data_IF_662122752492
#
_entry.id   IF_662122752492
#
_cell.length_a   1.000
_cell.length_b   1.000
_cell.length_c   1.000
_cell.angle_alpha   90.00
_cell.angle_beta   90.00
_cell.angle_gamma   90.00
#
_symmetry.space_group_name_H-M   'P 1'
#
loop_
_entity.id
_entity.type
_entity.pdbx_description
1 polymer ?
#
# COMPACT_ATOMS: atom_id res chain seq x y z
N UNK A 1 15.10 16.91 15.81
CA UNK A 1 14.19 17.67 16.37
C UNK A 1 12.78 16.06 16.96
N UNK A 2 12.67 16.03 18.46
CA UNK A 2 11.81 15.20 18.45
C UNK A 2 10.33 16.09 18.44
N UNK A 3 9.81 15.31 17.76
CA UNK A 3 8.77 15.44 17.40
C UNK A 3 7.46 15.24 18.48
N UNK A 4 6.82 15.99 19.25
CA UNK A 4 5.44 16.09 20.17
C UNK A 4 4.81 14.47 19.75
N UNK A 5 4.76 13.69 20.66
CA UNK A 5 4.12 12.58 20.83
C UNK A 5 2.29 13.00 20.48
N UNK A 6 1.60 14.49 20.75
CA UNK A 6 0.83 14.90 20.23
C UNK A 6 0.06 15.15 19.25
N UNK A 7 1.48 15.88 18.24
CA UNK A 7 1.22 16.23 17.29
C UNK A 7 1.37 15.21 16.39
N UNK A 8 2.49 14.17 16.66
CA UNK A 8 2.37 12.63 15.36
C UNK A 8 1.04 12.24 15.63
N UNK A 9 0.35 12.15 16.99
CA UNK A 9 -1.56 11.42 16.80
C UNK A 9 -2.41 12.47 16.27
N UNK A 10 -2.16 13.82 15.94
CA UNK A 10 -2.95 14.57 15.30
C UNK A 10 -2.62 14.43 13.85
N UNK A 11 -1.25 14.43 13.46
CA UNK A 11 -0.86 14.15 12.12
C UNK A 11 -1.54 12.63 12.02
N UNK A 12 -1.00 11.29 12.26
CA UNK A 12 -1.93 10.18 12.20
C UNK A 12 -3.66 10.39 11.92
N UNK A 13 -4.28 11.48 12.78
CA UNK A 13 -5.66 11.52 12.71
C UNK A 13 -5.97 11.96 11.41
N UNK A 14 -5.40 13.40 10.95
CA UNK A 14 -5.28 13.69 9.50
C UNK A 14 -5.12 12.79 8.58
N UNK A 15 -4.20 12.17 8.40
CA UNK A 15 -4.13 11.30 7.37
C UNK A 15 -5.01 9.91 6.90
N UNK A 16 -6.06 9.57 8.35
CA UNK A 16 -7.12 8.79 8.16
C UNK A 16 -8.05 8.63 8.07
N UNK A 17 -8.83 10.65 8.09
CA UNK A 17 -9.58 11.41 7.67
C UNK A 17 -9.60 11.45 5.89
N UNK A 18 -8.21 11.58 5.68
CA UNK A 18 -8.37 11.60 4.47
C UNK A 18 -7.92 10.34 3.69
N UNK A 19 -7.87 9.34 3.95
CA UNK A 19 -7.98 8.20 3.79
C UNK A 19 -9.48 7.47 3.61
N UNK A 20 -10.12 7.92 4.67
CA UNK A 20 -11.96 7.60 5.00
C UNK A 20 -12.33 8.92 3.89
N UNK A 21 -12.12 9.92 3.39
CA UNK A 21 -12.80 10.86 2.24
C UNK A 21 -12.47 10.47 0.58
N UNK A 22 -11.59 9.06 0.33
CA UNK A 22 -11.56 8.43 -0.66
C UNK A 22 -12.53 8.24 -1.52
N UNK A 23 -12.99 8.46 -2.66
CA UNK A 23 -13.76 7.72 -3.76
C UNK A 23 -13.43 5.80 -3.63
N UNK A 24 -14.34 5.34 -4.05
CA UNK A 24 -14.08 3.98 -5.06
C UNK A 24 -12.33 4.47 -6.09
N UNK A 25 -11.64 3.11 -5.45
CA UNK A 25 -10.79 2.83 -6.39
C UNK A 25 -10.47 1.51 -6.95
N UNK A 26 -9.72 1.63 -7.73
CA UNK A 26 -8.88 -0.12 -8.06
C UNK A 26 -7.74 0.23 -8.30
N UNK A 27 -6.95 -0.73 -8.08
CA UNK A 27 -5.57 -0.87 -8.12
C UNK A 27 -4.58 -1.24 -9.80
N UNK A 28 -3.98 -0.53 -9.79
CA UNK A 28 -3.56 -0.96 -11.24
C UNK A 28 -2.65 0.43 -11.73
N UNK A 29 -2.37 0.56 -12.92
CA UNK A 29 -1.87 1.86 -13.96
C UNK A 29 -2.26 1.50 -15.24
N UNK A 30 -2.81 3.05 -15.69
CA UNK A 30 -3.28 3.20 -17.06
C UNK A 30 -2.07 3.74 -17.75
N UNK A 31 -1.70 2.72 -18.70
CA UNK A 31 -0.55 3.54 -19.77
C UNK A 31 -1.03 3.09 -21.48
N UNK A 32 -0.50 4.00 -22.37
CA UNK A 32 -1.34 4.16 -23.24
C UNK A 32 -0.03 3.47 -24.64
N UNK A 33 -1.02 2.72 -25.60
CA UNK A 33 0.14 1.73 -26.35
C UNK A 33 -0.08 1.99 -27.55
N UNK A 34 1.20 1.61 -28.61
CA UNK A 34 0.41 1.69 -30.02
C UNK A 34 0.58 0.37 -30.76
N UNK A 35 0.52 -0.05 -31.42
CA UNK A 35 0.26 -1.16 -32.04
C UNK A 35 -0.22 -1.68 -33.32
N UNK A 36 -0.60 -2.50 -34.46
CA UNK A 36 -1.01 -3.12 -35.47
C UNK A 36 -2.42 -3.48 -34.83
N UNK A 37 -3.82 -2.88 -35.47
CA UNK A 37 -5.26 -2.98 -35.06
C UNK A 37 -5.54 -4.26 -35.81
N UNK A 38 -7.21 -4.77 -35.38
CA UNK A 38 -7.51 -6.04 -36.50
C UNK A 38 -7.79 -5.60 -37.68
N UNK A 39 -7.84 -4.23 -38.28
CA UNK A 39 -8.70 -4.25 -39.35
C UNK A 39 -7.07 -4.25 -40.65
N UNK A 40 -6.91 -5.51 -41.49
CA UNK A 40 -6.08 -5.29 -42.47
C UNK A 40 -5.25 -3.96 -43.13
N UNK A 41 -6.82 -3.36 -43.65
CA UNK A 41 -6.39 -2.19 -44.37
C UNK A 41 -5.73 -0.76 -43.68
N UNK A 42 -5.56 -0.81 -42.43
CA UNK A 42 -5.09 0.09 -41.68
C UNK A 42 -3.79 0.51 -41.99
N UNK A 43 -3.86 1.84 -42.01
CA UNK A 43 -2.20 2.15 -42.13
C UNK A 43 -1.19 1.95 -41.20
N UNK A 44 -1.67 1.36 -39.79
CA UNK A 44 -0.62 0.63 -39.29
C UNK A 44 -0.25 -0.37 -39.29
N UNK A 45 -0.46 -1.29 -40.66
CA UNK A 45 -0.21 -2.08 -41.62
C UNK A 45 0.75 -2.37 -42.35
N UNK A 46 1.17 -0.75 -42.50
CA UNK A 46 2.20 -0.35 -43.39
C UNK A 46 3.53 -0.40 -42.88
N UNK A 47 4.70 -0.70 -44.05
CA UNK A 47 6.14 -0.61 -43.44
C UNK A 47 6.52 0.80 -42.85
N UNK A 48 7.67 0.46 -41.92
CA UNK A 48 7.51 1.93 -41.02
C UNK A 48 6.70 3.01 -40.75
N UNK A 49 5.29 2.72 -40.58
CA UNK A 49 4.48 3.04 -39.98
C UNK A 49 4.28 3.30 -38.84
N UNK A 50 3.87 4.19 -37.66
CA UNK A 50 3.82 3.81 -36.28
C UNK A 50 2.38 3.28 -36.30
N UNK A 51 2.32 1.98 -35.29
CA UNK A 51 0.95 1.27 -34.30
C UNK A 51 0.11 2.29 -34.78
N UNK A 52 -0.93 1.91 -34.69
CA UNK A 52 -2.60 2.14 -34.19
C UNK A 52 -2.38 2.51 -32.84
N UNK A 53 -3.22 3.78 -32.65
CA UNK A 53 -3.23 4.25 -31.12
C UNK A 53 -3.06 5.66 -31.04
N UNK A 54 -3.31 5.91 -29.36
CA UNK A 54 -3.08 5.38 -28.29
C UNK A 54 -4.40 4.54 -27.70
N UNK A 55 -4.18 3.29 -27.80
CA UNK A 55 -4.78 2.32 -27.16
C UNK A 55 -4.67 2.61 -25.84
N UNK A 56 -5.37 2.73 -24.68
CA UNK A 56 -5.47 2.89 -23.28
C UNK A 56 -5.46 1.23 -22.86
N UNK A 57 -4.48 1.26 -21.67
CA UNK A 57 -5.12 -0.20 -21.05
C UNK A 57 -4.99 0.01 -19.43
N UNK A 58 -5.97 -0.77 -18.43
CA UNK A 58 -4.86 -0.84 -17.30
C UNK A 58 -4.82 -1.72 -17.11
N UNK A 59 -3.42 -2.31 -16.55
CA UNK A 59 -2.93 -3.31 -15.90
C UNK A 59 -2.68 -3.31 -14.48
N UNK A 60 -2.65 -4.55 -14.16
CA UNK A 60 -2.70 -4.45 -12.26
C UNK A 60 -2.35 -6.36 -12.00
N UNK A 61 -1.88 -5.82 -10.60
CA UNK A 61 -1.22 -7.28 -10.09
C UNK A 61 -2.91 -8.30 -9.45
N UNK A 62 -3.35 -9.13 -9.86
CA UNK A 62 -4.69 -9.73 -8.98
C UNK A 62 -3.64 -11.33 -8.78
N UNK A 63 -3.93 -11.76 -7.85
CA UNK A 63 -3.47 -13.18 -6.93
C UNK A 63 -2.09 -13.77 -7.70
N UNK A 64 -1.06 -12.27 -8.00
CA UNK A 64 0.19 -12.48 -8.21
C UNK A 64 0.19 -12.36 -9.91
N UNK A 65 -0.87 -12.61 -10.69
CA UNK A 65 -1.08 -12.67 -12.44
C UNK A 65 -0.95 -11.07 -12.48
N UNK A 66 -0.96 -10.85 -13.89
CA UNK A 66 -0.96 -9.36 -14.57
C UNK A 66 -2.34 -9.82 -15.19
N UNK A 67 -3.43 -8.94 -14.80
CA UNK A 67 -4.82 -8.40 -15.51
C UNK A 67 -4.78 -7.12 -16.31
N UNK A 68 -4.73 -7.36 -17.50
CA UNK A 68 -5.08 -5.78 -18.35
C UNK A 68 -6.48 -6.15 -18.82
N UNK A 69 -7.19 -5.13 -18.69
CA UNK A 69 -8.57 -4.43 -19.09
C UNK A 69 -8.20 -3.25 -20.30
N UNK A 70 -9.35 -3.39 -21.12
CA UNK A 70 -9.41 -2.22 -22.45
C UNK A 70 -10.04 -1.73 -22.40
N UNK A 71 -10.53 -0.65 -22.51
CA UNK A 71 -11.74 0.63 -22.23
C UNK A 71 -12.41 0.89 -23.96
N UNK A 72 -13.57 0.43 -23.95
CA UNK A 72 -14.79 0.25 -24.71
C UNK A 72 -14.74 1.35 -25.59
N UNK A 73 -14.16 2.69 -24.48
CA UNK A 73 -15.05 4.48 -24.72
C UNK A 73 -14.33 5.26 -24.00
N UNK A 74 -14.43 6.10 -24.02
CA UNK A 74 -13.57 7.69 -23.78
C UNK A 74 -13.76 7.50 -22.25
N UNK A 75 -15.60 7.66 -22.09
CA UNK A 75 -15.90 7.86 -20.96
C UNK A 75 -15.59 6.63 -19.84
N UNK A 76 -15.68 5.42 -20.38
CA UNK A 76 -14.56 4.02 -19.33
C UNK A 76 -12.88 4.18 -19.15
N UNK A 77 -12.61 4.96 -20.42
CA UNK A 77 -11.37 5.66 -19.68
C UNK A 77 -11.04 6.33 -18.90
N UNK A 78 -12.18 7.67 -18.96
CA UNK A 78 -12.06 8.92 -17.93
C UNK A 78 -12.71 8.30 -16.08
N UNK A 79 -13.47 7.48 -16.30
CA UNK A 79 -13.60 6.10 -14.85
C UNK A 79 -12.76 6.15 -14.23
N UNK A 80 -11.74 5.38 -15.29
CA UNK A 80 -10.81 4.21 -14.78
C UNK A 80 -9.58 5.09 -14.36
N UNK A 81 -9.44 6.42 -15.09
CA UNK A 81 -8.56 7.69 -14.61
C UNK A 81 -8.56 8.09 -13.21
N UNK A 82 -9.58 8.35 -12.99
CA UNK A 82 -9.81 8.89 -11.71
C UNK A 82 -10.23 7.75 -10.69
N UNK A 83 -10.78 6.40 -10.61
CA UNK A 83 -10.34 5.32 -9.43
C UNK A 83 -9.14 4.79 -9.79
N UNK A 84 -8.17 4.71 -10.46
CA UNK A 84 -6.43 4.87 -10.59
C UNK A 84 -5.72 5.70 -9.52
N UNK A 85 -6.28 6.85 -10.04
CA UNK A 85 -5.41 8.30 -9.24
C UNK A 85 -5.96 8.09 -7.61
N UNK A 86 -7.22 7.86 -7.49
CA UNK A 86 -8.01 7.51 -6.38
C UNK A 86 -6.72 6.70 -5.27
N UNK A 87 -6.53 5.33 -5.95
CA UNK A 87 -5.79 3.89 -5.54
C UNK A 87 -4.70 4.59 -5.36
N UNK A 88 -3.86 5.50 -6.28
CA UNK A 88 -2.61 6.05 -6.25
C UNK A 88 -2.25 6.97 -4.89
N UNK A 89 -3.31 8.17 -4.88
CA UNK A 89 -3.58 8.43 -3.28
C UNK A 89 -3.58 7.93 -2.13
N UNK A 90 -4.42 6.59 -2.01
CA UNK A 90 -4.40 5.82 -1.39
C UNK A 90 -3.05 4.74 -0.93
N UNK A 91 -2.37 4.81 -1.73
CA UNK A 91 -1.30 4.51 -1.69
C UNK A 91 -0.04 5.33 -0.84
N UNK A 92 0.09 6.46 -1.27
CA UNK A 92 0.70 7.34 -0.51
C UNK A 92 0.40 7.65 0.98
N UNK A 93 -0.90 7.60 0.91
CA UNK A 93 -1.67 7.87 2.50
C UNK A 93 -1.11 6.73 3.50
N UNK A 94 -1.60 5.36 3.00
CA UNK A 94 -1.24 4.32 3.93
C UNK A 94 0.53 4.32 3.67
N UNK A 95 1.62 4.72 3.22
CA UNK A 95 2.81 4.47 3.17
C UNK A 95 3.12 6.02 4.44
N UNK A 96 2.79 7.37 4.30
CA UNK A 96 2.46 8.57 5.12
C UNK A 96 1.97 7.76 7.05
N UNK A 97 0.92 6.83 6.31
CA UNK A 97 0.44 6.51 7.89
C UNK A 97 1.57 5.44 8.28
N UNK A 98 1.68 4.48 7.87
CA UNK A 98 3.20 3.25 8.31
C UNK A 98 3.99 4.64 8.88
N UNK A 99 4.57 6.06 7.88
CA UNK A 99 5.95 6.23 8.85
C UNK A 99 5.42 7.23 10.03
N UNK A 100 4.58 7.91 9.96
CA UNK A 100 4.09 8.27 11.39
C UNK A 100 4.02 7.59 12.85
N UNK A 101 3.09 6.56 12.08
CA UNK A 101 3.03 5.15 13.38
C UNK A 101 4.16 4.76 13.63
N UNK A 102 5.39 4.61 12.80
CA UNK A 102 6.56 4.32 13.38
C UNK A 102 7.26 5.46 14.52
N UNK A 103 7.18 6.57 14.16
CA UNK A 103 7.60 7.72 14.83
C UNK A 103 6.33 7.18 16.28
N UNK A 104 5.43 7.29 16.43
CA UNK A 104 4.81 7.19 17.72
C UNK A 104 5.22 5.81 18.30
N UNK A 105 5.22 4.82 17.71
CA UNK A 105 5.94 3.24 18.20
C UNK A 105 7.30 4.15 19.19
N UNK A 106 8.18 4.70 18.50
CA UNK A 106 9.62 4.71 18.56
C UNK A 106 9.67 5.92 20.26
N UNK A 107 8.40 7.09 20.00
CA UNK A 107 7.70 8.04 21.33
C UNK A 107 7.37 7.61 22.33
N UNK A 108 6.54 6.07 22.12
CA UNK A 108 5.48 5.81 23.27
C UNK A 108 6.66 4.68 24.28
N UNK A 109 7.16 5.30 25.30
CA UNK A 109 7.47 4.36 26.38
C UNK A 109 7.04 2.69 26.29
N UNK A 110 7.97 1.85 26.64
CA UNK A 110 8.09 0.80 26.99
C UNK A 110 7.36 0.79 28.35
N UNK A 111 5.81 -0.05 28.33
CA UNK A 111 5.09 -0.58 29.72
C UNK A 111 6.01 -1.80 30.36
N UNK A 112 6.70 -1.60 31.32
CA UNK A 112 7.27 -2.03 32.71
C UNK A 112 6.20 -3.34 32.87
N UNK A 113 5.68 -4.08 32.61
CA UNK A 113 4.77 -5.32 33.08
C UNK A 113 5.42 -5.39 34.72
N UNK A 114 4.86 -4.59 35.82
CA UNK A 114 4.71 -4.67 37.21
C UNK A 114 5.24 -6.02 38.12
N UNK A 115 6.65 -6.52 37.92
CA UNK A 115 7.41 -7.26 38.58
C UNK A 115 6.65 -8.96 38.86
N UNK A 116 6.74 -10.01 38.04
CA UNK A 116 6.90 -10.71 38.48
C UNK A 116 7.33 -11.53 39.47
N UNK A 117 6.96 -10.98 41.10
CA UNK A 117 7.99 -11.45 42.25
C UNK A 117 8.47 -13.08 41.60
N UNK A 118 10.03 -13.42 41.09
CA UNK A 118 9.81 -14.61 41.23
C UNK A 118 10.63 -14.78 42.83
N UNK A 119 9.35 -15.77 43.59
CA UNK A 119 9.82 -16.20 44.88
C UNK A 119 10.92 -17.33 44.93
N UNK A 120 12.23 -16.78 45.55
CA UNK A 120 13.47 -17.22 45.26
C UNK A 120 12.81 -18.65 46.43
N UNK A 121 13.03 -19.65 46.11
CA UNK A 121 12.77 -21.60 46.35
C UNK A 121 14.38 -20.92 47.49
N UNK A 122 13.98 -21.38 49.02
CA UNK A 122 15.19 -21.67 49.80
C UNK A 122 15.67 -23.45 49.46
N UNK A 123 16.67 -22.70 48.90
CA UNK A 123 17.08 -24.24 48.79
C UNK A 123 17.71 -24.97 50.46
N UNK A 124 16.97 -26.24 50.54
CA UNK A 124 17.53 -27.24 51.91
C UNK A 124 18.78 -27.75 51.56
N UNK A 125 19.75 -27.08 52.44
CA UNK A 125 20.66 -28.15 52.62
C UNK A 125 20.57 -29.37 53.16
N UNK A 126 20.15 -30.33 52.55
CA UNK A 126 20.41 -31.86 53.05
C UNK A 126 21.93 -32.09 53.39
N UNK A 127 22.40 -32.09 54.64
CA UNK A 127 23.68 -32.68 55.09
C UNK A 127 23.60 -34.31 54.79
N UNK A 128 23.97 -35.21 53.87
CA UNK A 128 24.04 -36.60 54.03
C UNK A 128 25.32 -36.74 54.91
N UNK A 129 24.99 -37.66 56.08
CA UNK A 129 26.34 -37.82 56.80
C UNK A 129 26.36 -39.85 56.56
N UNK A 130 27.31 -39.91 56.29
CA UNK A 130 27.98 -40.77 55.77
C UNK A 130 27.86 -42.25 56.72
N UNK A 131 27.59 -43.47 56.22
CA UNK A 131 28.20 -44.40 57.01
C UNK A 131 28.45 -45.57 55.54
#
# INVERSE_FOLDING_TARGET
MNEPLGDLEQERSAILQQILRLPDFRSGSITATRGTCGKPTCHCHQPNQPGHGPNYRLTRKVKGKTVTETFANSAELQKAQREVQAYHRFRQLAQELLEINEKICLARPVEQLAGAKKKRRKSSSRKFLAT
#
